data_IF_015820062841
#
_entry.id   IF_015820062841
#
_cell.length_a   1.000
_cell.length_b   1.000
_cell.length_c   1.000
_cell.angle_alpha   90.00
_cell.angle_beta   90.00
_cell.angle_gamma   90.00
#
_symmetry.space_group_name_H-M   'P 1'
#
loop_
_entity.id
_entity.type
_entity.pdbx_description
1 polymer ?
#
# COMPACT_ATOMS: atom_id res chain seq x y z
N UNK A 1 -5.11 -25.60 0.80
CA UNK A 1 -4.17 -24.81 -0.29
C UNK A 1 -4.06 -23.90 -0.19
N UNK A 2 -5.64 -22.89 -0.58
CA UNK A 2 -5.85 -21.09 -0.66
C UNK A 2 -6.02 -20.91 0.97
N UNK A 3 -6.23 -21.47 1.66
CA UNK A 3 -6.14 -20.43 3.29
C UNK A 3 -4.60 -20.24 3.48
N UNK A 4 -3.55 -20.85 3.32
CA UNK A 4 -2.33 -21.13 3.83
C UNK A 4 -1.99 -20.05 2.95
N UNK A 5 -2.06 -19.41 1.76
CA UNK A 5 -1.52 -18.61 1.04
C UNK A 5 -1.79 -17.58 1.28
N UNK A 6 -3.11 -17.04 1.68
CA UNK A 6 -3.34 -16.14 2.07
C UNK A 6 -3.31 -15.49 3.45
N UNK A 7 -3.11 -16.64 4.68
CA UNK A 7 -2.80 -15.69 5.93
C UNK A 7 -0.87 -15.79 5.74
N UNK A 8 -0.22 -16.28 4.67
CA UNK A 8 0.90 -16.15 5.00
C UNK A 8 0.98 -14.71 3.91
N UNK A 9 0.55 -14.25 3.13
CA UNK A 9 1.01 -13.33 2.32
C UNK A 9 0.53 -11.70 2.51
N UNK A 10 -1.04 -12.20 2.94
CA UNK A 10 -1.91 -10.84 2.75
C UNK A 10 -2.40 -10.58 4.26
N UNK A 11 -2.20 -8.68 4.70
CA UNK A 11 -2.46 -8.64 5.80
C UNK A 11 -4.33 -8.81 6.47
N UNK A 12 -4.46 -9.65 7.46
CA UNK A 12 -6.32 -9.76 7.95
C UNK A 12 -7.09 -8.68 6.99
N UNK A 13 -6.94 -7.31 7.25
CA UNK A 13 -7.41 -6.40 6.58
C UNK A 13 -7.64 -6.48 4.81
N UNK A 14 -6.54 -6.82 4.40
CA UNK A 14 -6.92 -6.83 2.70
C UNK A 14 -7.64 -8.52 2.48
N UNK A 15 -7.54 -9.63 3.50
CA UNK A 15 -8.45 -10.87 3.29
C UNK A 15 -9.74 -10.27 3.34
N UNK A 16 -10.16 -9.43 4.59
CA UNK A 16 -11.29 -8.91 4.47
C UNK A 16 -12.03 -8.55 3.41
N UNK A 17 -10.85 -7.25 2.65
CA UNK A 17 -11.56 -6.51 1.10
C UNK A 17 -11.57 -7.79 0.22
N UNK A 18 -10.67 -8.86 0.41
CA UNK A 18 -11.03 -9.49 -0.69
C UNK A 18 -12.07 -10.66 -1.25
N UNK A 19 -12.61 -10.89 0.52
CA UNK A 19 -13.99 -11.62 0.97
C UNK A 19 -14.79 -10.98 0.33
N UNK A 20 -14.96 -9.58 0.76
CA UNK A 20 -16.04 -8.73 -0.01
C UNK A 20 -16.05 -8.29 -1.49
N UNK A 21 -15.20 -9.02 -2.33
CA UNK A 21 -15.53 -8.73 -3.70
C UNK A 21 -16.22 -9.97 -4.33
N UNK A 22 -16.58 -9.82 -5.42
CA UNK A 22 -17.47 -10.67 -6.21
C UNK A 22 -16.40 -11.82 -7.07
N UNK A 23 -16.29 -12.75 -6.76
CA UNK A 23 -16.14 -14.06 -7.05
C UNK A 23 -15.72 -14.02 -9.32
N UNK A 24 -15.12 -14.67 -9.16
CA UNK A 24 -14.02 -14.59 -10.33
C UNK A 24 -12.69 -13.27 -10.54
N UNK A 25 -12.72 -12.77 -11.82
CA UNK A 25 -11.55 -12.03 -12.25
C UNK A 25 -11.50 -10.82 -11.19
N UNK A 26 -12.29 -10.06 -10.34
CA UNK A 26 -12.28 -9.13 -9.67
C UNK A 26 -11.13 -9.72 -8.41
N UNK A 27 -11.91 -10.24 -8.24
CA UNK A 27 -11.18 -11.07 -6.61
C UNK A 27 -9.38 -11.52 -7.18
N UNK A 28 -9.46 -12.06 -8.24
CA UNK A 28 -8.17 -12.77 -8.73
C UNK A 28 -7.13 -11.19 -8.91
N UNK A 29 -7.63 -10.26 -9.94
CA UNK A 29 -7.08 -9.12 -9.85
C UNK A 29 -6.67 -8.55 -8.47
N UNK A 30 -7.75 -8.07 -7.78
CA UNK A 30 -7.04 -8.02 -6.14
C UNK A 30 -5.71 -8.50 -5.58
N UNK A 31 -5.56 -9.88 -5.46
CA UNK A 31 -4.81 -10.77 -4.97
C UNK A 31 -3.37 -10.30 -5.75
N UNK A 32 -3.74 -10.86 -7.34
CA UNK A 32 -2.38 -10.42 -8.11
C UNK A 32 -1.80 -8.98 -7.74
N UNK A 33 -2.70 -7.84 -7.74
CA UNK A 33 -1.93 -6.74 -7.48
C UNK A 33 -1.37 -6.46 -5.79
N UNK A 34 -2.14 -7.11 -5.05
CA UNK A 34 -1.61 -6.84 -3.88
C UNK A 34 -0.09 -7.58 -3.57
N UNK A 35 -0.10 -8.75 -4.16
CA UNK A 35 0.95 -9.64 -4.46
C UNK A 35 2.42 -9.09 -5.27
N UNK A 36 2.12 -8.18 -6.20
CA UNK A 36 2.69 -7.70 -6.92
C UNK A 36 3.61 -5.94 -6.43
N UNK A 37 2.89 -5.48 -5.09
CA UNK A 37 2.96 -4.41 -4.61
C UNK A 37 3.85 -5.25 -3.84
N UNK A 38 3.31 -5.92 -2.65
CA UNK A 38 4.67 -6.84 -1.58
C UNK A 38 6.14 -7.17 -2.26
N UNK A 39 6.20 -7.68 -3.41
CA UNK A 39 7.64 -8.35 -4.24
C UNK A 39 8.17 -7.01 -4.56
N UNK A 40 7.21 -5.58 -5.06
CA UNK A 40 8.05 -4.32 -5.72
C UNK A 40 8.54 -4.02 -4.50
N UNK A 41 8.16 -4.07 -3.04
CA UNK A 41 8.59 -3.38 -1.98
C UNK A 41 9.76 -4.34 -1.51
N UNK A 42 9.99 -5.66 -1.92
CA UNK A 42 10.96 -6.41 -1.72
C UNK A 42 12.39 -5.94 -2.54
N UNK A 43 11.88 -6.47 -3.45
CA UNK A 43 13.12 -5.62 -4.83
C UNK A 43 13.74 -3.70 -4.16
N UNK A 44 12.44 -3.22 -4.32
CA UNK A 44 12.74 -1.88 -3.67
C UNK A 44 14.08 -1.60 -2.52
N UNK A 45 13.50 -2.62 -1.55
CA UNK A 45 14.19 -2.53 -0.19
C UNK A 45 15.35 -3.44 -0.22
N UNK A 46 15.46 -4.38 -1.41
CA UNK A 46 16.30 -5.10 -0.97
C UNK A 46 16.49 -6.65 0.35
N UNK A 47 15.32 -6.09 0.80
CA UNK A 47 15.28 -7.09 2.37
C UNK A 47 14.10 -7.94 1.79
N UNK A 48 14.95 -9.47 1.56
CA UNK A 48 14.57 -10.45 1.50
C UNK A 48 13.01 -11.08 2.61
N UNK A 49 13.80 -10.60 4.37
CA UNK A 49 13.13 -10.99 4.95
C UNK A 49 11.75 -10.51 5.75
N UNK A 50 11.57 -9.37 5.14
CA UNK A 50 10.09 -8.76 5.06
C UNK A 50 8.78 -9.88 5.27
N UNK A 51 8.34 -10.00 6.31
CA UNK A 51 6.75 -10.52 6.09
C UNK A 51 5.78 -9.84 5.95
N UNK A 52 5.42 -10.78 4.54
CA UNK A 52 4.37 -9.71 3.50
C UNK A 52 3.12 -9.91 4.08
N UNK A 53 2.61 -10.32 5.28
CA UNK A 53 1.45 -10.18 6.14
C UNK A 53 1.15 -9.35 7.08
N UNK A 54 2.42 -8.90 7.32
CA UNK A 54 3.02 -7.38 8.13
C UNK A 54 2.75 -6.04 7.48
N UNK A 55 2.50 -6.04 5.90
CA UNK A 55 2.44 -4.78 4.65
C UNK A 55 0.92 -5.16 4.21
N UNK A 56 0.49 -3.65 4.13
CA UNK A 56 -0.52 -3.60 3.60
C UNK A 56 -1.04 -2.29 2.52
N UNK A 57 -1.91 -1.72 1.58
CA UNK A 57 -2.39 -1.02 0.67
C UNK A 57 -3.43 -0.15 1.81
N UNK A 58 -2.93 0.57 2.59
CA UNK A 58 -3.76 1.36 3.15
C UNK A 58 -4.68 2.59 2.14
N UNK A 59 -6.03 2.22 2.13
CA UNK A 59 -6.70 3.80 1.30
C UNK A 59 -7.40 4.56 2.14
N UNK A 60 -6.87 5.99 2.24
CA UNK A 60 -7.15 6.99 3.24
C UNK A 60 -8.60 7.23 2.81
N UNK A 61 -9.53 7.63 3.85
CA UNK A 61 -10.86 8.21 3.57
C UNK A 61 -10.78 9.54 2.90
N UNK A 62 -11.72 9.95 1.11
CA UNK A 62 -11.48 11.11 0.63
C UNK A 62 -11.59 12.00 1.49
N UNK A 63 -10.74 13.29 1.29
CA UNK A 63 -10.63 14.62 2.13
C UNK A 63 -12.20 15.00 1.49
N UNK A 64 -12.85 16.03 2.37
CA UNK A 64 -13.83 16.88 2.25
C UNK A 64 -13.20 18.08 2.12
N UNK A 65 -13.16 19.02 0.80
CA UNK A 65 -12.71 20.12 0.61
C UNK A 65 -13.86 20.80 0.63
N UNK A 66 -14.12 21.89 1.39
CA UNK A 66 -15.14 22.78 1.35
C UNK A 66 -14.63 24.11 1.27
N UNK A 67 -15.38 24.88 0.47
CA UNK A 67 -15.48 26.33 -0.65
C UNK A 67 -17.00 26.73 -0.48
N UNK A 68 -16.75 28.14 0.14
CA UNK A 68 -17.67 29.09 0.24
C UNK A 68 -17.78 29.63 -0.90
N UNK A 69 -19.25 29.43 -1.65
CA UNK A 69 -19.31 30.84 -2.81
C UNK A 69 -19.25 32.06 -1.74
N UNK A 70 -19.72 33.35 -2.60
CA UNK A 70 -19.78 34.57 -2.75
C UNK A 70 -21.61 35.12 -2.38
N UNK A 71 -22.24 33.67 -2.82
CA UNK A 71 -23.32 33.70 -2.35
C UNK A 71 -24.03 33.21 -1.02
N UNK A 72 -22.95 32.61 0.16
CA UNK A 72 -22.99 32.10 0.92
C UNK A 72 -23.22 30.35 0.76
N UNK A 73 -23.21 29.64 -0.28
CA UNK A 73 -23.28 28.73 -0.49
C UNK A 73 -22.14 27.59 -0.32
N UNK A 74 -21.97 26.61 0.29
CA UNK A 74 -21.22 25.89 0.57
C UNK A 74 -20.77 24.51 -0.55
N UNK A 75 -19.69 24.15 -1.29
CA UNK A 75 -19.31 23.57 -2.38
C UNK A 75 -18.29 22.60 -1.13
N UNK A 76 -18.51 21.47 -1.06
CA UNK A 76 -17.79 19.96 -0.59
C UNK A 76 -17.77 19.21 -1.99
N UNK A 77 -16.30 19.21 -2.24
CA UNK A 77 -15.18 18.59 -2.86
C UNK A 77 -14.81 17.36 -2.25
N UNK A 78 -15.14 16.11 -2.93
CA UNK A 78 -14.39 15.08 -2.48
C UNK A 78 -12.66 14.60 -3.17
N UNK A 79 -11.98 14.85 -2.78
CA UNK A 79 -11.01 14.66 -3.12
C UNK A 79 -10.50 13.34 -2.50
N UNK A 80 -10.07 12.48 -3.62
CA UNK A 80 -9.74 11.14 -3.31
C UNK A 80 -8.03 10.82 -3.26
N UNK A 81 -8.04 10.13 -2.31
CA UNK A 81 -6.63 10.20 -1.23
C UNK A 81 -6.07 9.07 -2.17
N UNK A 82 -4.46 9.17 -2.71
CA UNK A 82 -3.75 8.42 -2.75
C UNK A 82 -3.37 7.12 -1.97
N UNK A 83 -3.53 6.09 -2.56
CA UNK A 83 -3.52 4.71 -1.24
C UNK A 83 -1.50 4.97 -0.68
N UNK A 84 -1.79 4.60 0.13
CA UNK A 84 -0.65 4.41 1.19
C UNK A 84 0.01 3.32 1.72
N UNK A 85 1.00 2.50 1.42
CA UNK A 85 1.96 1.72 2.39
C UNK A 85 1.86 1.82 3.73
N UNK A 86 1.34 0.36 4.52
CA UNK A 86 1.70 0.48 5.69
C UNK A 86 2.52 -0.57 6.36
N UNK A 87 3.36 -0.43 7.03
CA UNK A 87 3.85 -1.33 7.46
C UNK A 87 3.80 -1.73 9.03
N UNK A 88 3.10 -2.66 9.40
CA UNK A 88 3.52 -3.23 10.82
C UNK A 88 4.54 -4.58 11.39
N UNK A 89 4.30 -4.77 12.19
CA UNK A 89 5.21 -5.88 12.97
C UNK A 89 6.71 -5.39 13.02
N UNK A 90 7.54 -5.35 14.55
CA UNK A 90 8.67 -5.02 14.42
C UNK A 90 9.51 -5.39 13.54
N UNK A 91 9.45 -6.54 13.35
CA UNK A 91 10.82 -7.16 12.33
C UNK A 91 10.68 -6.17 10.94
N UNK A 92 9.87 -5.92 10.35
CA UNK A 92 9.69 -5.10 9.22
C UNK A 92 9.51 -3.26 9.39
N UNK A 93 9.53 -3.10 10.58
CA UNK A 93 9.62 -2.16 11.17
C UNK A 93 11.54 -0.99 11.26
N UNK A 94 12.00 -2.20 11.86
CA UNK A 94 13.36 -1.95 11.95
C UNK A 94 14.13 -2.32 10.68
N UNK A 95 14.01 -3.62 9.62
CA UNK A 95 14.57 -3.38 8.68
C UNK A 95 14.53 -2.23 7.41
N UNK A 96 12.93 -1.85 7.80
CA UNK A 96 12.84 -0.55 6.68
C UNK A 96 13.23 0.93 6.91
N UNK A 97 12.49 0.77 8.37
CA UNK A 97 12.58 2.32 8.98
C UNK A 97 14.38 2.74 9.37
N UNK A 98 14.70 1.57 10.36
CA UNK A 98 15.89 2.00 11.66
C UNK A 98 17.32 1.38 10.38
N UNK A 99 16.86 0.00 9.67
CA UNK A 99 18.46 -0.21 8.89
C UNK A 99 18.65 0.15 7.86
N UNK A 100 17.27 0.56 6.85
CA UNK A 100 17.08 1.14 5.95
C UNK A 100 17.28 2.77 5.85
N UNK A 101 16.82 3.56 6.91
CA UNK A 101 16.46 4.62 7.25
C UNK A 101 15.29 5.12 5.89
N UNK A 102 14.26 4.36 6.16
CA UNK A 102 12.90 4.93 5.13
C UNK A 102 12.39 5.96 5.82
N UNK A 103 12.15 7.14 5.05
CA UNK A 103 11.60 7.87 6.09
C UNK A 103 10.15 7.18 6.06
N UNK A 104 9.51 6.88 7.35
CA UNK A 104 8.46 6.16 7.59
C UNK A 104 7.11 7.28 7.48
N UNK A 105 7.34 8.25 7.24
CA UNK A 105 6.14 9.05 6.95
C UNK A 105 6.04 9.89 5.91
N UNK A 106 5.21 9.31 4.33
CA UNK A 106 5.46 10.12 2.95
C UNK A 106 6.76 9.65 2.28
N UNK A 107 7.55 8.87 3.13
CA UNK A 107 8.46 8.21 2.14
C UNK A 107 8.46 7.00 1.15
N UNK A 108 7.45 6.41 1.24
CA UNK A 108 6.60 5.62 0.78
C UNK A 108 5.94 5.38 -0.75
N UNK A 109 6.23 5.21 -1.55
CA UNK A 109 4.83 5.38 -2.52
C UNK A 109 5.17 4.34 -3.47
N UNK A 110 3.72 4.23 -3.54
CA UNK A 110 3.37 2.99 -4.67
C UNK A 110 2.25 3.21 -5.29
N UNK A 111 2.76 2.60 -6.43
CA UNK A 111 1.19 3.01 -7.80
C UNK A 111 0.94 1.31 -8.28
N UNK A 112 -0.47 0.65 -7.98
CA UNK A 112 -0.56 -0.09 -8.62
C UNK A 112 -1.46 -0.32 -10.01
N UNK A 113 -1.54 -1.35 -10.75
CA UNK A 113 -2.13 -1.02 -12.16
C UNK A 113 -2.40 -2.56 -12.81
N UNK A 114 -3.68 -2.60 -13.15
CA UNK A 114 -3.84 -4.17 -14.00
C UNK A 114 -4.71 -4.19 -14.94
N UNK A 115 -4.34 -5.05 -15.76
CA UNK A 115 -4.89 -4.72 -17.54
C UNK A 115 -5.10 -6.90 -17.55
N UNK A 116 -5.88 -7.03 -17.96
CA UNK A 116 -6.44 -8.39 -18.25
C UNK A 116 -5.76 -9.25 -17.60
N UNK A 117 -4.95 -10.05 -17.53
CA UNK A 117 -4.07 -11.18 -16.81
C UNK A 117 -3.21 -10.68 -16.35
N UNK A 118 -2.41 -9.41 -16.23
CA UNK A 118 -1.13 -9.10 -15.44
C UNK A 118 -1.96 -7.63 -14.20
N UNK A 119 -1.04 -7.56 -13.38
CA UNK A 119 -0.87 -7.07 -12.19
C UNK A 119 0.21 -6.84 -12.16
N UNK A 120 0.84 -4.99 -12.29
CA UNK A 120 1.87 -4.43 -11.98
C UNK A 120 1.99 -3.50 -10.76
N UNK A 121 2.69 -3.45 -10.15
CA UNK A 121 3.15 -2.51 -9.00
C UNK A 121 4.62 -1.87 -9.38
N UNK A 122 4.63 -0.44 -8.57
CA UNK A 122 5.78 0.17 -8.44
C UNK A 122 6.23 0.56 -7.23
N UNK A 123 7.01 0.63 -6.75
CA UNK A 123 7.37 0.83 -5.49
C UNK A 123 8.81 1.58 -5.10
N UNK A 124 8.65 3.26 -4.32
CA UNK A 124 9.97 3.68 -4.37
C UNK A 124 9.89 4.70 -3.17
N UNK A 125 11.35 4.69 -2.65
CA UNK A 125 11.30 4.24 -1.23
C UNK A 125 12.58 5.63 -1.22
N UNK A 126 11.88 6.59 -0.37
CA UNK A 126 12.91 7.44 0.10
C UNK A 126 13.74 7.76 1.39
N UNK A 127 14.85 7.80 1.40
CA UNK A 127 15.58 7.86 2.56
C UNK A 127 16.10 9.01 3.28
N UNK A 128 16.51 8.46 4.27
CA UNK A 128 17.46 9.67 4.78
C UNK A 128 18.97 9.18 4.01
N UNK A 129 19.98 10.97 3.70
CA UNK A 129 20.72 10.87 3.13
C UNK A 129 21.91 11.42 3.96
N UNK A 130 23.03 10.42 4.88
CA UNK A 130 24.05 10.75 5.65
C UNK A 130 24.66 11.59 5.12
N UNK A 131 24.70 13.11 5.36
CA UNK A 131 25.98 13.94 5.29
C UNK A 131 27.30 13.73 5.77
N UNK A 132 28.24 13.37 5.79
CA UNK A 132 29.06 13.20 6.19
C UNK A 132 29.58 14.81 6.21
N UNK A 133 29.65 15.18 7.56
CA UNK A 133 30.18 16.92 7.90
C UNK A 133 31.48 16.61 8.17
#
# INVERSE_FOLDING_TARGET
MQKRFLTGVFHPIEIEEFEKRDEGAPRLQYLASRWALKEALVKASGQTKLSYNEIYLKKPPPLVKVSTLPSGEEIKEKIKQKPQLAVVGELNRTLLFEQLAIIEEGGMHASLSHEDKYAVATVVLEKYEEIEL
#
